data_IF_303603353459
#
_entry.id   IF_303603353459
#
_cell.length_a   1.000
_cell.length_b   1.000
_cell.length_c   1.000
_cell.angle_alpha   90.00
_cell.angle_beta   90.00
_cell.angle_gamma   90.00
#
_symmetry.space_group_name_H-M   'P 1'
#
loop_
_entity.id
_entity.type
_entity.pdbx_description
1 polymer ?
#
# COMPACT_ATOMS: atom_id res chain seq x y z
N UNK A 1 -9.54 29.43 -13.47
CA UNK A 1 -9.31 27.79 -13.53
C UNK A 1 -8.87 27.97 -12.34
N UNK A 2 -9.14 26.62 -11.68
CA UNK A 2 -8.21 25.82 -10.69
C UNK A 2 -6.66 25.54 -10.96
N UNK A 3 -5.82 25.53 -10.27
CA UNK A 3 -4.14 25.19 -10.87
C UNK A 3 -4.03 23.55 -10.61
N UNK A 4 -3.33 22.33 -10.89
CA UNK A 4 -3.05 21.37 -10.33
C UNK A 4 -2.64 21.08 -9.06
N UNK A 5 -2.35 22.11 -8.20
CA UNK A 5 -1.79 22.13 -7.23
C UNK A 5 -3.14 21.83 -6.27
N UNK A 6 -4.28 23.12 -6.51
CA UNK A 6 -5.44 22.98 -5.91
C UNK A 6 -6.47 21.39 -6.16
N UNK A 7 -6.15 21.35 -7.72
CA UNK A 7 -6.74 19.99 -8.01
C UNK A 7 -6.38 18.98 -7.47
N UNK A 8 -5.38 18.84 -7.08
CA UNK A 8 -4.85 17.70 -6.19
C UNK A 8 -5.42 17.57 -4.97
N UNK A 9 -5.69 18.52 -4.27
CA UNK A 9 -5.87 19.17 -2.68
C UNK A 9 -7.25 18.24 -2.56
N UNK A 10 -7.95 19.44 -3.61
CA UNK A 10 -9.65 18.74 -3.46
C UNK A 10 -9.62 17.34 -3.87
N UNK A 11 -8.91 16.70 -4.86
CA UNK A 11 -8.98 15.32 -4.98
C UNK A 11 -8.88 14.35 -3.70
N UNK A 12 -7.43 14.76 -3.09
CA UNK A 12 -7.35 14.08 -1.68
C UNK A 12 -8.63 14.46 -0.19
N UNK A 13 -8.68 15.50 0.18
CA UNK A 13 -10.32 15.49 0.79
C UNK A 13 -11.11 14.79 -0.01
N UNK A 14 -11.41 14.81 -0.97
CA UNK A 14 -12.56 13.92 -1.20
C UNK A 14 -12.37 12.61 -1.51
N UNK A 15 -10.97 12.12 -1.74
CA UNK A 15 -10.70 10.79 -1.04
C UNK A 15 -10.42 10.13 0.41
N UNK A 16 -10.19 10.88 0.76
CA UNK A 16 -9.86 11.03 2.65
C UNK A 16 -11.42 10.89 3.06
N UNK A 17 -12.32 11.59 2.63
CA UNK A 17 -13.52 11.58 3.54
C UNK A 17 -14.68 10.41 3.29
N UNK A 18 -14.32 9.91 1.33
CA UNK A 18 -15.08 8.27 1.28
C UNK A 18 -14.35 7.34 1.95
N UNK A 19 -13.09 7.06 2.28
CA UNK A 19 -12.35 6.30 2.92
C UNK A 19 -11.75 6.57 4.31
N UNK A 20 -11.99 7.23 5.14
CA UNK A 20 -12.37 7.33 6.73
C UNK A 20 -12.02 6.74 7.21
N UNK A 21 -11.98 5.48 7.23
CA UNK A 21 -11.71 4.25 8.17
C UNK A 21 -10.68 3.60 7.96
N UNK A 22 -10.50 3.19 6.10
CA UNK A 22 -9.31 2.84 5.51
C UNK A 22 -8.39 3.74 5.94
N UNK A 23 -8.39 4.84 6.11
CA UNK A 23 -6.80 5.71 6.30
C UNK A 23 -7.00 5.86 7.68
N UNK A 24 -7.38 5.76 8.58
CA UNK A 24 -7.31 5.72 9.76
C UNK A 24 -6.94 4.22 10.09
N UNK A 25 -7.23 3.23 9.52
CA UNK A 25 -6.38 1.59 9.33
C UNK A 25 -5.23 1.87 9.43
N UNK A 26 -4.61 2.31 8.17
CA UNK A 26 -2.97 2.90 8.08
C UNK A 26 -3.00 3.38 8.87
N UNK A 27 -2.77 4.68 9.16
CA UNK A 27 -2.95 5.69 10.38
C UNK A 27 -2.03 4.55 11.32
N UNK A 28 -3.33 4.14 11.94
CA UNK A 28 -2.87 2.80 13.19
C UNK A 28 -1.44 2.00 13.50
N UNK A 29 -1.73 1.13 11.50
CA UNK A 29 -0.49 0.64 11.46
C UNK A 29 0.85 1.15 10.81
N UNK A 30 0.74 2.58 10.63
CA UNK A 30 2.46 3.16 10.55
C UNK A 30 2.41 4.21 11.70
N UNK A 31 1.52 4.22 12.83
CA UNK A 31 1.73 4.63 13.79
C UNK A 31 2.76 3.63 14.80
N UNK A 32 2.38 2.34 14.92
CA UNK A 32 2.44 1.07 15.14
C UNK A 32 3.78 1.09 14.78
N UNK A 33 4.24 1.10 13.76
CA UNK A 33 5.38 0.53 12.77
C UNK A 33 6.50 1.49 13.16
N UNK A 34 6.04 2.60 13.58
CA UNK A 34 7.04 3.82 14.20
C UNK A 34 7.70 3.55 15.45
N UNK A 35 6.63 3.46 16.46
CA UNK A 35 6.63 3.22 17.71
C UNK A 35 7.72 1.36 17.79
N UNK A 36 7.81 0.97 16.81
CA UNK A 36 8.56 -0.32 16.73
C UNK A 36 10.47 0.01 15.82
N UNK A 37 10.33 1.41 15.66
CA UNK A 37 11.51 1.77 14.71
C UNK A 37 11.57 0.90 13.34
N UNK A 38 10.29 1.06 12.65
CA UNK A 38 10.23 0.22 11.48
C UNK A 38 9.96 1.82 10.45
N UNK A 39 10.10 1.95 9.31
CA UNK A 39 10.20 2.43 8.17
C UNK A 39 9.13 2.27 6.91
N UNK A 40 8.38 1.16 7.05
CA UNK A 40 7.32 0.50 6.12
C UNK A 40 6.42 -0.46 7.03
N UNK A 41 5.44 -0.78 6.53
CA UNK A 41 4.07 -1.57 6.62
C UNK A 41 4.35 -2.26 5.64
N UNK A 42 3.97 -3.40 5.92
CA UNK A 42 3.09 -4.34 4.86
C UNK A 42 1.56 -5.10 5.02
N UNK A 43 1.08 -4.75 4.01
CA UNK A 43 -0.43 -4.95 4.07
C UNK A 43 -0.80 -6.57 3.10
N UNK A 44 -0.82 -7.02 3.45
CA UNK A 44 -0.88 -8.26 2.80
C UNK A 44 -2.41 -8.50 2.03
N UNK A 45 -2.31 -8.73 0.77
CA UNK A 45 -3.60 -9.59 -0.01
C UNK A 45 -4.70 -9.94 0.42
N UNK A 46 -4.30 -11.01 1.76
CA UNK A 46 -5.17 -11.63 2.58
C UNK A 46 -5.64 -10.38 3.48
N UNK A 47 -5.30 -9.74 4.16
CA UNK A 47 -5.96 -8.93 4.92
C UNK A 47 -7.60 -8.19 4.07
N UNK A 48 -8.71 -7.94 5.68
CA UNK A 48 -9.40 -7.11 4.94
C UNK A 48 -9.21 -6.13 4.43
N UNK A 49 -8.12 -5.23 5.11
CA UNK A 49 -7.92 -3.96 4.80
C UNK A 49 -7.39 -3.58 3.47
N UNK A 50 -6.79 -4.62 2.51
CA UNK A 50 -6.39 -4.60 1.60
C UNK A 50 -7.12 -4.85 0.38
N UNK A 51 -8.79 -5.30 0.96
CA UNK A 51 -9.76 -5.47 -0.22
C UNK A 51 -10.28 -4.22 -0.33
N UNK A 52 -10.25 -3.35 0.43
CA UNK A 52 -10.48 -1.99 0.29
C UNK A 52 -9.76 -1.32 -0.08
N UNK A 53 -8.43 -0.84 -0.38
CA UNK A 53 -7.40 -0.27 -1.11
C UNK A 53 -7.82 -0.17 -2.61
N UNK A 54 -7.75 0.84 -2.73
CA UNK A 54 -7.68 0.79 -4.80
C UNK A 54 -6.97 1.91 -4.90
N UNK A 55 -6.93 2.06 -6.20
CA UNK A 55 -5.91 3.06 -6.66
C UNK A 55 -5.47 4.47 -6.46
N UNK A 56 -6.74 5.14 -6.32
CA UNK A 56 -7.08 6.35 -5.79
C UNK A 56 -6.42 6.35 -4.40
N UNK A 57 -6.70 5.79 -3.08
CA UNK A 57 -6.18 5.67 -2.03
C UNK A 57 -4.55 5.42 -2.39
N UNK A 58 -4.23 4.68 -3.15
CA UNK A 58 -2.93 4.45 -3.30
C UNK A 58 -2.33 5.70 -3.61
N UNK A 59 -2.92 6.56 -4.77
CA UNK A 59 -2.24 7.87 -5.45
C UNK A 59 -2.22 9.11 -3.98
N UNK A 60 -3.33 8.99 -3.33
CA UNK A 60 -3.27 10.24 -2.21
C UNK A 60 -1.94 9.66 -1.23
N UNK A 61 -2.08 8.28 -0.57
CA UNK A 61 -0.60 8.28 -0.31
C UNK A 61 0.44 8.67 -0.89
N UNK A 62 1.06 8.51 -1.74
CA UNK A 62 1.99 9.06 -2.82
C UNK A 62 2.19 10.56 -2.77
N UNK A 63 0.76 11.06 -2.50
CA UNK A 63 0.66 12.84 -3.11
C UNK A 63 1.36 13.14 -1.52
N UNK A 64 1.04 12.12 -0.28
CA UNK A 64 1.62 12.57 0.67
C UNK A 64 3.04 12.29 1.01
N UNK A 65 3.85 12.07 0.20
CA UNK A 65 4.81 11.26 0.23
C UNK A 65 5.37 10.26 0.77
N UNK A 66 4.66 9.02 0.32
CA UNK A 66 4.52 7.62 1.17
C UNK A 66 5.22 6.91 -0.64
N UNK A 67 5.65 6.13 -0.17
CA UNK A 67 6.46 5.00 -1.30
C UNK A 67 5.46 3.69 -1.50
N UNK A 68 5.10 3.39 -2.74
CA UNK A 68 4.35 2.30 -2.70
C UNK A 68 5.12 1.12 -3.62
N UNK A 69 5.10 0.51 -2.85
CA UNK A 69 5.45 -0.99 -4.06
C UNK A 69 4.84 -2.07 -3.65
N UNK A 70 4.86 -3.09 -4.56
CA UNK A 70 4.47 -4.53 -4.40
C UNK A 70 5.13 -5.52 -3.42
N UNK A 71 4.51 -6.13 -2.52
CA UNK A 71 5.01 -7.38 -1.61
C UNK A 71 5.12 -8.74 -2.46
N UNK A 72 6.55 -9.41 -2.25
CA UNK A 72 6.18 -10.43 -2.89
C UNK A 72 6.83 -11.77 -1.97
N UNK A 73 6.19 -12.80 -2.16
CA UNK A 73 6.49 -13.77 -1.62
C UNK A 73 6.95 -15.39 -2.35
N UNK A 74 7.78 -15.65 -1.88
CA UNK A 74 8.75 -17.06 -2.93
C UNK A 74 7.54 -18.14 -3.32
N UNK A 75 7.41 -18.86 -3.59
CA UNK A 75 6.22 -20.18 -3.93
C UNK A 75 7.53 -20.81 -5.06
N UNK A 76 7.82 -22.28 -4.48
CA UNK A 76 8.20 -22.80 -5.11
C UNK A 76 6.87 -23.84 -6.17
N UNK A 77 7.32 -23.93 -7.16
CA UNK A 77 6.27 -25.33 -8.40
C UNK A 77 6.91 -25.94 -9.12
N UNK A 78 6.50 -26.86 -9.27
CA UNK A 78 6.83 -27.51 -10.18
C UNK A 78 7.00 -27.14 -11.74
N UNK A 79 7.62 -27.31 -12.48
CA UNK A 79 8.04 -27.27 -13.98
C UNK A 79 7.36 -28.50 -14.34
N UNK A 80 7.12 -28.26 -15.87
CA UNK A 80 6.43 -29.17 -16.81
C UNK A 80 7.36 -30.13 -16.80
N UNK A 81 8.84 -30.02 -16.60
CA UNK A 81 9.85 -31.18 -15.96
C UNK A 81 10.08 -32.00 -14.74
N UNK A 82 9.06 -31.49 -13.66
CA UNK A 82 9.79 -32.48 -12.70
C UNK A 82 10.53 -31.25 -12.07
N UNK A 83 11.29 -30.24 -12.35
CA UNK A 83 12.10 -29.33 -11.77
C UNK A 83 11.42 -28.21 -10.91
N UNK A 84 11.65 -28.42 -9.76
CA UNK A 84 11.10 -27.60 -9.04
C UNK A 84 11.48 -25.81 -9.15
N UNK A 85 10.85 -24.63 -9.64
CA UNK A 85 11.14 -23.62 -9.62
C UNK A 85 11.00 -22.88 -8.45
N UNK A 86 11.79 -21.68 -8.78
CA UNK A 86 11.14 -20.67 -7.12
C UNK A 86 10.55 -19.75 -8.03
N UNK A 87 9.02 -19.08 -7.84
CA UNK A 87 8.79 -17.59 -8.47
C UNK A 87 8.32 -16.34 -7.65
N UNK A 88 8.45 -15.04 -7.63
CA UNK A 88 8.24 -14.35 -6.71
C UNK A 88 6.51 -14.05 -6.82
N UNK A 89 5.55 -14.14 -6.69
CA UNK A 89 4.51 -13.91 -6.45
C UNK A 89 3.72 -12.37 -5.60
N UNK A 90 3.27 -11.69 -6.31
CA UNK A 90 2.44 -10.38 -5.66
C UNK A 90 1.60 -10.75 -4.51
N UNK A 91 1.95 -10.26 -3.34
CA UNK A 91 1.15 -10.71 -2.31
C UNK A 91 0.56 -9.93 -1.23
N UNK A 92 0.85 -8.32 -1.33
CA UNK A 92 0.53 -7.06 -0.84
C UNK A 92 1.01 -5.84 -0.99
N UNK A 93 1.01 -4.74 -0.33
CA UNK A 93 1.14 -3.48 -0.17
C UNK A 93 2.75 -3.15 0.35
N UNK A 94 3.41 -2.78 -0.18
CA UNK A 94 4.74 -1.89 0.79
C UNK A 94 4.46 -0.54 0.71
N UNK A 95 3.98 0.03 1.81
CA UNK A 95 3.91 1.46 2.40
C UNK A 95 5.08 2.06 3.33
N UNK A 96 5.98 2.63 2.62
CA UNK A 96 7.44 3.28 3.07
C UNK A 96 7.29 5.22 3.27
N UNK A 97 8.10 5.36 4.38
CA UNK A 97 8.85 6.45 4.94
C UNK A 97 9.90 6.86 4.96
N UNK A 98 10.86 6.08 4.52
CA UNK A 98 12.35 5.94 4.29
C UNK A 98 12.97 7.65 4.03
N UNK A 99 13.23 8.78 5.03
CA UNK A 99 13.88 9.02 4.19
C UNK A 99 15.31 8.75 3.46
#
# INVERSE_FOLDING_TARGET
>A
MITAQQSRELFCVKILEENKDIFSQIDILITQAIHKSNSKIVIKYTDDLSKNINDNILEVLKIYGYDISTWYVHEVRTGTNGIPCTIDVPAGYVISWKV
#
